data_IF_264619234257
#
_entry.id   IF_264619234257
#
_cell.length_a   1.000
_cell.length_b   1.000
_cell.length_c   1.000
_cell.angle_alpha   90.00
_cell.angle_beta   90.00
_cell.angle_gamma   90.00
#
_symmetry.space_group_name_H-M   'P 1'
#
loop_
_entity.id
_entity.type
_entity.pdbx_description
1 polymer ?
#
# COMPACT_ATOMS: atom_id res chain seq x y z
N UNK A 1 1.98 -11.96 7.12
CA UNK A 1 1.17 -10.37 6.60
C UNK A 1 -0.03 -10.47 6.57
N UNK A 2 -1.03 -9.98 7.28
CA UNK A 2 -2.19 -9.81 7.25
C UNK A 2 -3.12 -8.38 7.04
N UNK A 3 -3.69 -8.20 5.63
CA UNK A 3 -4.31 -6.70 5.77
C UNK A 3 -5.24 -6.44 6.90
N UNK A 4 -5.39 -5.75 7.82
CA UNK A 4 -6.83 -5.38 8.83
C UNK A 4 -7.37 -4.25 7.91
N UNK A 5 -8.41 -4.36 7.70
CA UNK A 5 -9.17 -3.49 7.11
C UNK A 5 -9.65 -2.38 8.26
N UNK A 6 -9.83 -1.31 7.75
CA UNK A 6 -10.70 0.05 8.34
C UNK A 6 -11.80 -0.07 8.64
N UNK A 7 -12.39 -0.68 7.80
CA UNK A 7 -13.61 -0.44 7.63
C UNK A 7 -14.68 0.51 6.91
N UNK A 8 -15.56 0.76 6.86
CA UNK A 8 -16.64 2.35 5.93
C UNK A 8 -17.37 2.81 7.30
N UNK A 9 -17.22 4.44 6.93
CA UNK A 9 -17.74 6.21 7.52
C UNK A 9 -19.64 4.71 7.16
N UNK A 10 -20.46 4.77 8.30
CA UNK A 10 -21.64 4.53 8.25
C UNK A 10 -22.63 5.02 6.81
N UNK A 11 -23.72 4.61 6.13
CA UNK A 11 -24.50 5.35 5.63
C UNK A 11 -25.51 6.63 6.13
N UNK A 12 -25.18 7.60 5.40
CA UNK A 12 -26.05 8.84 6.33
C UNK A 12 -25.80 9.56 7.67
N UNK A 13 -24.49 9.43 7.55
CA UNK A 13 -23.56 10.08 8.81
C UNK A 13 -22.34 10.90 8.14
N UNK A 14 -22.71 11.99 8.31
CA UNK A 14 -21.28 13.02 8.66
C UNK A 14 -19.98 12.46 8.92
N UNK A 15 -18.87 12.49 7.97
CA UNK A 15 -17.48 11.44 8.47
C UNK A 15 -16.70 12.76 9.57
N UNK A 16 -17.22 13.54 9.30
CA UNK A 16 -16.40 14.53 10.51
C UNK A 16 -17.45 14.27 12.08
N UNK A 17 -19.03 13.96 12.17
CA UNK A 17 -19.21 13.95 13.61
C UNK A 17 -19.08 12.18 13.39
N UNK A 18 -18.31 11.15 12.70
CA UNK A 18 -18.17 9.80 13.31
C UNK A 18 -16.20 9.69 13.71
N UNK A 19 -16.14 10.68 12.93
CA UNK A 19 -14.38 10.23 13.27
C UNK A 19 -13.32 10.22 14.36
N UNK A 20 -14.28 10.90 15.34
CA UNK A 20 -13.32 10.38 16.94
C UNK A 20 -13.89 8.77 17.68
N UNK A 21 -15.24 8.42 17.02
CA UNK A 21 -15.90 7.36 17.21
C UNK A 21 -14.48 6.10 16.73
N UNK A 22 -15.10 5.98 15.06
CA UNK A 22 -14.13 5.47 14.67
C UNK A 22 -12.69 5.14 14.93
N UNK A 23 -12.23 6.25 14.84
CA UNK A 23 -10.71 5.91 15.53
C UNK A 23 -10.58 4.98 16.58
N UNK A 24 -11.26 5.58 17.60
CA UNK A 24 -11.19 4.77 19.04
C UNK A 24 -11.58 3.37 18.64
N UNK A 25 -12.76 2.79 17.97
CA UNK A 25 -12.88 1.54 17.80
C UNK A 25 -12.05 0.90 16.86
N UNK A 26 -11.24 1.53 15.62
CA UNK A 26 -10.11 1.04 14.89
C UNK A 26 -8.95 0.87 15.67
N UNK A 27 -8.44 1.55 16.69
CA UNK A 27 -7.11 1.76 17.32
C UNK A 27 -7.72 0.31 18.52
N UNK A 28 -8.74 0.09 19.53
CA UNK A 28 -9.20 -1.06 19.88
C UNK A 28 -8.96 -2.26 18.81
N UNK A 29 -9.88 -2.48 18.01
CA UNK A 29 -8.91 -3.87 17.21
C UNK A 29 -8.40 -3.90 16.61
N UNK A 30 -7.39 -2.93 16.50
CA UNK A 30 -5.66 -2.90 15.92
C UNK A 30 -5.01 -3.59 16.87
N UNK A 31 -5.05 -3.02 18.40
CA UNK A 31 -4.65 -3.28 19.56
C UNK A 31 -4.52 -5.31 19.25
N UNK A 32 -5.89 -5.11 20.13
CA UNK A 32 -6.53 -6.72 19.57
C UNK A 32 -6.08 -7.32 18.94
N UNK A 33 -6.02 -7.28 17.56
CA UNK A 33 -5.63 -8.08 16.06
C UNK A 33 -3.82 -8.48 16.13
N UNK A 34 -3.24 -7.27 16.94
CA UNK A 34 -1.71 -7.30 17.19
C UNK A 34 -1.47 -8.42 18.03
N UNK A 35 -2.28 -8.22 19.56
CA UNK A 35 -1.81 -9.02 20.43
C UNK A 35 -1.89 -10.77 20.15
N UNK A 36 -2.89 -10.79 19.09
CA UNK A 36 -3.51 -11.90 18.75
C UNK A 36 -2.00 -12.46 17.78
N UNK A 37 -1.62 -11.69 16.65
CA UNK A 37 -0.59 -12.11 15.49
C UNK A 37 0.62 -12.02 15.62
N UNK A 38 0.95 -11.30 17.50
CA UNK A 38 1.86 -12.02 18.02
C UNK A 38 2.39 -12.81 18.46
N UNK A 39 1.04 -13.68 19.01
CA UNK A 39 1.26 -15.71 19.26
C UNK A 39 1.67 -16.23 17.98
N UNK A 40 1.44 -15.83 16.93
CA UNK A 40 1.64 -16.66 15.75
C UNK A 40 2.78 -16.14 14.94
N UNK A 41 3.44 -15.26 15.25
CA UNK A 41 5.00 -14.36 14.60
C UNK A 41 4.06 -13.95 13.42
N UNK A 42 2.98 -13.04 13.68
CA UNK A 42 2.53 -12.45 11.64
C UNK A 42 2.83 -11.05 11.90
N UNK A 43 2.65 -10.35 11.38
CA UNK A 43 2.88 -9.11 11.19
C UNK A 43 1.20 -8.59 10.66
N UNK A 44 0.47 -7.81 11.07
CA UNK A 44 -0.63 -7.03 10.84
C UNK A 44 -0.92 -5.68 9.70
N UNK A 45 -1.10 -5.30 8.57
CA UNK A 45 -0.64 -3.99 8.10
C UNK A 45 -2.42 -3.59 7.63
N UNK A 46 -1.78 -2.25 7.79
CA UNK A 46 -2.92 -1.38 7.19
C UNK A 46 -2.92 -0.76 6.27
N UNK A 47 -3.62 -0.15 5.84
CA UNK A 47 -3.59 0.04 4.03
C UNK A 47 -4.76 1.26 4.08
N UNK A 48 -4.26 2.46 3.81
CA UNK A 48 -4.82 3.48 3.57
C UNK A 48 -5.53 3.30 2.19
N UNK A 49 -6.93 3.54 1.87
CA UNK A 49 -7.23 3.44 0.45
C UNK A 49 -7.77 4.23 0.24
N UNK A 50 -7.93 4.90 -1.26
CA UNK A 50 -8.17 6.43 -1.75
C UNK A 50 -9.99 5.76 -1.76
N UNK A 51 -10.72 7.52 -1.21
CA UNK A 51 -11.83 7.50 -1.09
C UNK A 51 -12.35 8.28 -2.68
N UNK A 52 -11.66 9.02 -3.65
CA UNK A 52 -12.03 9.35 -4.81
C UNK A 52 -12.69 8.58 -5.37
N UNK A 53 -12.30 7.51 -6.00
CA UNK A 53 -12.18 6.60 -7.27
C UNK A 53 -12.70 5.13 -6.30
N UNK A 54 -11.50 4.45 -5.41
CA UNK A 54 -11.81 3.00 -5.08
C UNK A 54 -13.20 3.05 -3.90
N UNK A 55 -13.14 3.88 -2.84
CA UNK A 55 -14.18 3.48 -1.90
C UNK A 55 -14.45 4.73 -0.84
N UNK A 56 -15.41 5.46 -1.90
CA UNK A 56 -15.41 6.99 -0.99
C UNK A 56 -15.90 7.12 0.50
N UNK A 57 -16.72 5.91 0.83
CA UNK A 57 -16.44 5.75 2.22
C UNK A 57 -15.62 4.91 3.23
N UNK A 58 -14.59 4.44 1.95
CA UNK A 58 -13.05 4.24 3.72
C UNK A 58 -12.65 4.92 4.33
N UNK A 59 -12.26 4.33 5.54
CA UNK A 59 -12.05 5.04 7.08
C UNK A 59 -10.78 5.44 6.55
N UNK A 60 -9.70 5.10 6.67
CA UNK A 60 -8.23 5.07 6.54
C UNK A 60 -7.77 5.43 5.13
N UNK A 61 -7.60 6.53 4.95
CA UNK A 61 -7.66 7.17 3.64
C UNK A 61 -6.17 8.26 3.09
N UNK A 62 -5.55 8.04 3.93
CA UNK A 62 -4.22 8.77 3.52
C UNK A 62 -3.18 8.01 4.43
N UNK A 63 -1.55 7.76 4.49
CA UNK A 63 -0.42 7.83 5.12
C UNK A 63 -0.98 8.43 6.10
N UNK A 64 -0.65 9.63 6.16
CA UNK A 64 -0.74 10.55 7.42
C UNK A 64 -1.54 10.04 8.27
N UNK A 65 -2.47 9.16 8.41
CA UNK A 65 -3.38 9.02 9.61
C UNK A 65 -3.42 7.63 9.65
N UNK A 66 -3.07 7.03 9.01
CA UNK A 66 -2.53 5.34 9.26
C UNK A 66 -1.14 5.62 9.85
N UNK A 67 -0.33 6.53 9.84
CA UNK A 67 1.27 6.59 10.81
C UNK A 67 0.23 7.16 12.19
N UNK A 68 -0.43 8.23 12.39
CA UNK A 68 -0.91 8.48 13.46
C UNK A 68 -1.28 7.57 14.32
N UNK A 69 -2.34 6.50 13.32
CA UNK A 69 -3.00 5.55 13.95
C UNK A 69 -2.21 4.21 14.67
N UNK A 70 -1.24 3.65 13.84
CA UNK A 70 0.21 3.09 13.96
C UNK A 70 1.06 3.30 15.12
N UNK A 71 0.87 4.61 15.30
CA UNK A 71 1.98 5.69 16.56
C UNK A 71 0.63 5.61 18.10
N UNK A 72 -0.53 5.33 17.77
CA UNK A 72 -1.29 5.19 18.76
C UNK A 72 -1.76 4.05 19.63
N UNK A 73 -1.28 3.31 18.49
CA UNK A 73 -2.08 1.33 18.51
C UNK A 73 -0.49 1.14 19.54
N UNK A 74 0.77 1.26 18.80
CA UNK A 74 2.11 1.63 20.15
C UNK A 74 2.42 -0.18 20.05
N UNK A 75 2.17 -0.34 18.73
CA UNK A 75 2.85 -2.20 18.09
C UNK A 75 3.31 -2.46 17.29
N UNK A 76 4.55 -2.53 17.66
CA UNK A 76 5.61 -3.15 16.60
C UNK A 76 5.65 -4.12 15.56
N UNK A 77 4.39 -5.19 15.76
CA UNK A 77 4.21 -6.01 14.69
C UNK A 77 2.94 -5.68 14.26
N UNK A 78 2.71 -4.32 13.67
CA UNK A 78 1.63 -3.58 13.19
C UNK A 78 2.64 -2.47 12.15
N UNK A 79 2.19 -2.61 10.80
CA UNK A 79 2.81 -1.94 9.94
C UNK A 79 2.25 -1.20 8.90
N UNK A 80 2.39 -0.54 8.06
CA UNK A 80 1.98 0.25 6.48
C UNK A 80 2.35 -0.31 5.95
N UNK A 81 1.18 -0.95 5.01
CA UNK A 81 1.03 -1.50 3.91
C UNK A 81 1.13 -0.04 2.71
N UNK A 82 1.96 0.60 2.15
CA UNK A 82 1.86 1.81 1.43
C UNK A 82 1.76 0.99 -0.25
N UNK A 83 0.06 1.29 -0.38
CA UNK A 83 0.04 1.49 -2.29
C UNK A 83 -0.04 2.30 -2.69
N UNK A 84 0.62 2.45 -3.74
CA UNK A 84 1.15 3.64 -4.36
C UNK A 84 -0.26 4.67 -5.20
N UNK A 85 -0.69 3.66 -5.67
CA UNK A 85 -2.29 4.11 -6.49
C UNK A 85 -2.95 5.01 -5.64
N UNK A 86 -3.21 4.20 -4.40
CA UNK A 86 -3.84 4.77 -3.19
C UNK A 86 -3.13 6.05 -3.27
N UNK A 87 -2.05 6.24 -2.61
CA UNK A 87 -1.24 7.29 -2.26
C UNK A 87 -1.28 8.48 -3.20
N UNK A 88 -0.83 8.18 -4.54
CA UNK A 88 -0.81 8.80 -5.97
C UNK A 88 -2.13 9.56 -5.69
N UNK A 89 -3.41 9.25 -5.55
CA UNK A 89 -4.36 9.57 -6.28
C UNK A 89 -4.96 10.60 -4.80
N UNK A 90 -4.69 10.07 -3.75
CA UNK A 90 -4.62 11.25 -2.47
C UNK A 90 -3.96 12.08 -2.32
N UNK A 91 -2.64 11.73 -1.71
CA UNK A 91 -1.67 12.68 -1.38
C UNK A 91 -0.49 13.17 -2.35
N UNK A 92 -0.33 12.32 -3.82
CA UNK A 92 0.56 12.65 -4.61
C UNK A 92 1.83 12.53 -3.53
N UNK A 93 2.67 13.63 -4.27
CA UNK A 93 4.32 13.48 -3.55
C UNK A 93 4.80 12.09 -2.89
N UNK A 94 5.20 11.62 -3.95
CA UNK A 94 5.28 10.18 -3.38
C UNK A 94 7.09 9.95 -3.49
N UNK A 95 7.73 10.46 -3.38
CA UNK A 95 9.37 10.22 -3.41
C UNK A 95 9.20 10.78 -1.69
N UNK A 96 8.73 12.08 -1.37
CA UNK A 96 8.55 12.37 0.01
C UNK A 96 7.96 11.39 1.04
N UNK A 97 6.46 11.23 0.86
CA UNK A 97 5.94 10.14 1.69
C UNK A 97 6.47 8.79 1.29
N UNK A 98 7.56 8.27 0.47
CA UNK A 98 8.37 7.51 0.65
C UNK A 98 9.19 7.54 2.35
N UNK A 99 10.04 8.26 1.94
CA UNK A 99 11.12 8.96 2.32
C UNK A 99 10.67 8.83 3.84
N UNK A 100 9.58 9.98 3.99
CA UNK A 100 8.97 10.16 5.31
C UNK A 100 7.89 8.32 6.38
N UNK A 101 7.74 7.86 5.60
CA UNK A 101 6.99 6.46 6.01
C UNK A 101 7.75 5.59 5.96
N UNK A 102 8.79 5.57 4.82
CA UNK A 102 9.46 4.60 4.91
C UNK A 102 9.82 3.50 6.38
N UNK A 103 10.12 4.21 7.87
CA UNK A 103 10.45 2.99 9.04
C UNK A 103 9.45 2.44 9.31
N UNK A 104 8.22 2.73 8.66
CA UNK A 104 7.08 2.04 9.27
C UNK A 104 6.00 0.89 8.26
N UNK A 105 7.28 1.33 6.89
CA UNK A 105 5.87 0.56 5.44
C UNK A 105 6.43 -0.77 5.95
N UNK A 106 5.79 -1.74 5.84
CA UNK A 106 5.65 -3.57 5.46
C UNK A 106 5.40 -4.03 4.45
N UNK A 107 4.64 -2.92 3.68
CA UNK A 107 4.71 -4.03 2.45
C UNK A 107 4.47 -2.75 1.42
N UNK A 108 4.84 -2.77 0.56
CA UNK A 108 4.03 -2.13 -0.80
C UNK A 108 3.61 -2.10 -2.12
N UNK A 109 2.77 -1.69 -2.63
CA UNK A 109 1.74 -2.40 -3.97
C UNK A 109 2.52 -0.99 -4.64
N UNK A 110 1.88 -1.42 -6.40
CA UNK A 110 1.88 -0.53 -7.22
C UNK A 110 0.72 -1.09 -8.20
N UNK A 111 0.37 0.14 -9.04
CA UNK A 111 -0.53 -0.12 -9.95
C UNK A 111 -0.30 1.24 -10.54
N UNK A 112 -0.54 1.51 -11.90
CA UNK A 112 -0.44 2.64 -12.47
C UNK A 112 -1.71 3.91 -12.45
N UNK A 113 -1.56 4.74 -12.02
CA UNK A 113 -2.84 6.37 -12.27
C UNK A 113 -3.07 6.50 -13.81
N UNK A 114 -4.15 7.08 -13.58
CA UNK A 114 -5.38 6.64 -13.07
C UNK A 114 -6.28 5.33 -13.18
N UNK A 115 -5.27 4.91 -14.28
CA UNK A 115 -6.31 3.33 -14.78
C UNK A 115 -6.47 1.83 -14.22
N UNK A 116 -5.44 1.96 -12.97
CA UNK A 116 -5.16 0.59 -12.48
C UNK A 116 -4.14 -0.30 -13.09
N UNK A 117 -3.15 0.02 -13.93
CA UNK A 117 -3.01 -0.96 -14.70
C UNK A 117 -2.01 -1.22 -14.54
N UNK A 118 -1.11 -1.79 -15.74
CA UNK A 118 0.72 -2.67 -15.78
C UNK A 118 1.30 -1.40 -15.54
N UNK A 119 2.48 -0.91 -14.62
CA UNK A 119 3.54 0.17 -14.62
C UNK A 119 4.16 0.70 -15.78
N UNK A 120 4.10 -0.16 -16.60
CA UNK A 120 4.46 0.74 -18.03
C UNK A 120 3.37 0.76 -18.83
N UNK A 121 2.05 0.78 -18.29
CA UNK A 121 0.96 1.39 -19.26
C UNK A 121 0.62 3.15 -19.10
N UNK A 122 0.18 3.66 -19.72
CA UNK A 122 0.01 4.97 -20.03
C UNK A 122 -0.60 5.65 -18.86
N UNK A 123 -0.04 6.11 -17.92
CA UNK A 123 -0.35 7.20 -16.62
C UNK A 123 1.12 8.13 -16.16
N UNK A 124 0.46 8.52 -15.31
CA UNK A 124 1.40 9.42 -14.76
C UNK A 124 2.25 9.30 -13.74
N UNK A 125 2.84 7.86 -13.14
CA UNK A 125 3.84 7.53 -12.68
C UNK A 125 5.10 6.92 -13.24
N UNK A 126 6.27 7.83 -13.13
CA UNK A 126 7.42 6.67 -13.31
C UNK A 126 8.01 5.65 -12.69
N UNK A 127 7.74 4.61 -12.95
CA UNK A 127 8.15 3.60 -12.34
C UNK A 127 9.33 2.95 -12.05
N UNK A 128 10.53 3.33 -13.25
CA UNK A 128 11.77 3.20 -12.82
C UNK A 128 12.32 3.78 -11.63
N UNK A 129 11.96 5.63 -11.85
CA UNK A 129 12.27 6.13 -10.98
C UNK A 129 11.88 5.37 -9.26
N UNK A 130 10.77 5.70 -9.21
CA UNK A 130 9.92 4.76 -8.05
C UNK A 130 10.86 3.58 -7.46
N UNK A 131 11.01 2.41 -8.19
CA UNK A 131 12.26 1.49 -8.15
C UNK A 131 13.63 1.94 -7.68
N UNK A 132 14.03 2.96 -8.54
CA UNK A 132 15.35 3.42 -8.30
C UNK A 132 15.05 3.85 -6.38
N UNK A 133 14.16 4.37 -5.99
CA UNK A 133 14.58 5.47 -4.80
C UNK A 133 14.11 4.43 -3.87
N UNK A 134 13.42 2.95 -3.94
CA UNK A 134 12.75 2.05 -3.24
C UNK A 134 13.85 1.44 -3.07
N UNK A 135 14.75 1.02 -3.77
CA UNK A 135 16.69 0.49 -3.87
C UNK A 135 17.52 1.43 -3.03
N UNK A 136 17.30 2.55 -3.45
CA UNK A 136 18.08 3.18 -2.56
C UNK A 136 18.10 3.93 -1.15
N UNK A 137 16.47 3.47 -1.27
CA UNK A 137 16.12 3.90 0.60
C UNK A 137 16.23 2.40 1.63
N UNK A 138 17.12 1.28 0.21
CA UNK A 138 17.09 0.00 0.68
C UNK A 138 15.69 -0.98 1.48
N UNK A 139 15.08 -0.99 0.48
CA UNK A 139 13.75 -1.72 0.94
C UNK A 139 13.87 -3.08 0.36
N UNK A 140 14.00 -4.01 1.22
CA UNK A 140 14.43 -5.25 0.93
C UNK A 140 13.01 -6.30 0.84
N UNK A 141 11.82 -5.49 1.41
CA UNK A 141 10.14 -6.60 1.23
C UNK A 141 9.69 -6.97 -0.53
N UNK A 142 8.94 -7.39 -0.01
CA UNK A 142 8.11 -7.70 -1.59
C UNK A 142 7.01 -6.31 -2.11
N UNK A 143 7.21 -6.26 -3.42
CA UNK A 143 6.47 -5.02 -4.23
C UNK A 143 5.26 -6.20 -4.92
N UNK A 144 4.21 -5.73 -4.08
CA UNK A 144 2.79 -6.46 -5.01
C UNK A 144 2.23 -5.60 -6.15
N UNK A 145 2.28 -6.59 -6.86
CA UNK A 145 1.26 -6.09 -8.30
C UNK A 145 0.39 -6.16 -8.31
N UNK A 146 -0.60 -5.07 -7.29
CA UNK A 146 -2.57 -4.82 -7.36
C UNK A 146 -2.70 -4.16 -8.35
N UNK A 147 -2.75 -4.61 -9.84
CA UNK A 147 -3.80 -3.81 -11.21
C UNK A 147 -4.48 -4.74 -11.51
N UNK A 148 -5.30 -4.30 -12.42
CA UNK A 148 -6.02 -4.85 -13.32
C UNK A 148 -5.25 -4.53 -15.06
N UNK A 149 -4.83 -6.32 -15.23
CA UNK A 149 -3.92 -6.53 -16.42
C UNK A 149 -4.93 -5.54 -17.57
N UNK A 150 -4.56 -4.83 -18.75
CA UNK A 150 -4.94 -4.37 -19.85
C UNK A 150 -5.43 -5.38 -20.88
N UNK A 151 -4.61 -6.22 -21.05
CA UNK A 151 -5.37 -7.59 -21.63
C UNK A 151 -4.44 -8.56 -21.24
N UNK A 152 -3.97 -9.35 -21.93
CA UNK A 152 -2.92 -10.48 -21.26
C UNK A 152 -2.22 -10.39 -20.07
N UNK A 153 -2.42 -10.82 -19.41
CA UNK A 153 -1.77 -11.41 -18.16
C UNK A 153 -0.19 -11.01 -18.27
N UNK A 154 0.51 -12.23 -19.11
CA UNK A 154 1.71 -13.02 -19.44
C UNK A 154 2.46 -11.73 -20.32
N UNK A 155 1.58 -11.62 -21.36
CA UNK A 155 2.07 -10.36 -22.22
C UNK A 155 2.23 -9.16 -21.81
N UNK A 156 1.67 -8.48 -20.34
CA UNK A 156 1.70 -7.57 -20.07
C UNK A 156 2.71 -7.23 -19.39
N UNK A 157 3.35 -8.63 -18.83
CA UNK A 157 4.46 -8.85 -18.10
C UNK A 157 5.98 -7.52 -18.29
N UNK A 158 5.79 -7.24 -19.58
CA UNK A 158 7.30 -6.71 -20.23
C UNK A 158 7.70 -5.67 -19.56
N UNK A 159 7.22 -4.79 -18.53
CA UNK A 159 7.90 -4.25 -17.42
C UNK A 159 8.56 -4.91 -16.67
N UNK A 160 8.19 -5.92 -15.94
CA UNK A 160 9.25 -6.80 -15.21
C UNK A 160 10.48 -7.19 -15.40
N UNK A 161 10.23 -7.38 -16.92
CA UNK A 161 11.33 -8.02 -17.63
C UNK A 161 12.81 -7.02 -17.63
N UNK A 162 11.93 -5.88 -18.68
CA UNK A 162 12.59 -4.74 -18.67
C UNK A 162 13.41 -4.33 -17.19
N UNK A 163 12.88 -4.31 -16.25
CA UNK A 163 13.37 -4.34 -14.41
C UNK A 163 14.52 -5.32 -14.22
N UNK A 164 14.12 -6.43 -14.30
CA UNK A 164 15.33 -7.66 -14.57
C UNK A 164 16.62 -7.30 -15.27
N UNK A 165 16.20 -6.72 -16.44
CA UNK A 165 17.47 -6.80 -17.38
C UNK A 165 18.24 -5.74 -17.42
N UNK A 166 17.72 -4.73 -16.50
CA UNK A 166 18.33 -3.55 -16.28
C UNK A 166 19.04 -3.41 -15.18
N UNK A 167 18.94 -4.44 -14.11
CA UNK A 167 20.00 -5.01 -13.12
C UNK A 167 20.56 -5.87 -13.62
N UNK A 168 20.97 -6.84 -14.82
CA UNK A 168 21.72 -7.71 -15.22
C UNK A 168 21.22 -8.99 -14.92
N UNK A 169 19.93 -9.28 -14.15
CA UNK A 169 19.07 -10.51 -14.25
C UNK A 169 18.70 -10.79 -15.43
N UNK A 170 19.32 -11.98 -15.83
CA UNK A 170 18.60 -12.83 -16.56
C UNK A 170 17.47 -13.79 -16.36
N UNK A 171 16.39 -13.68 -17.16
CA UNK A 171 15.24 -15.01 -17.04
C UNK A 171 15.82 -16.41 -16.66
N UNK A 172 15.66 -16.88 -14.88
CA UNK A 172 16.10 -18.56 -15.20
C UNK A 172 15.03 -18.92 -15.64
N UNK A 173 14.58 -19.67 -16.33
CA UNK A 173 13.30 -20.29 -16.36
C UNK A 173 13.38 -21.36 -16.02
N UNK A 174 12.74 -22.12 -14.70
CA UNK A 174 13.42 -23.47 -14.31
C UNK A 174 11.26 -23.31 -14.81
N UNK A 175 11.28 -23.98 -15.76
CA UNK A 175 10.32 -25.06 -16.20
C UNK A 175 10.06 -26.38 -15.23
N UNK A 176 9.08 -26.15 -14.20
CA UNK A 176 9.24 -26.88 -13.18
C UNK A 176 7.61 -27.37 -13.85
#
# INVERSE_FOLDING_TARGET
RIHLMAGRVPLGTDRAAVAGKMETTFIENLRYAADLLAQEDMIGLVEPINNRITDPRYFLNSPHQAAAMLEKVGRPNLKLQLDLFHCQIMDGNLSRNLETYFPLIGHIQIAQVPGRHEPNSPGELNFPYIFELLESLGYTGYVGCEYAPKGDTLEGLGWLRSYWESRGLQHGGTSK
#
